data_IF_399814915056
#
_entry.id   IF_399814915056
#
_cell.length_a   1.000
_cell.length_b   1.000
_cell.length_c   1.000
_cell.angle_alpha   90.00
_cell.angle_beta   90.00
_cell.angle_gamma   90.00
#
_symmetry.space_group_name_H-M   'P 1'
#
loop_
_entity.id
_entity.type
_entity.pdbx_description
1 polymer ?
#
# COMPACT_ATOMS: atom_id res chain seq x y z
N UNK A 1 1.30 -3.86 -16.24
CA UNK A 1 0.08 -2.31 -16.00
C UNK A 1 -0.83 -1.89 -16.11
N UNK A 2 -1.55 -1.03 -16.07
CA UNK A 2 -3.04 -1.19 -15.67
C UNK A 2 -3.83 -0.57 -17.44
N UNK A 3 -4.59 -0.82 -17.56
CA UNK A 3 -4.87 -0.49 -19.10
C UNK A 3 -6.34 -0.62 -18.80
N UNK A 4 -6.88 -0.35 -20.14
CA UNK A 4 -8.51 -0.34 -20.55
C UNK A 4 -8.85 -2.25 -20.13
N UNK A 5 -8.50 -3.49 -20.41
CA UNK A 5 -8.57 -4.20 -20.49
C UNK A 5 -7.96 -5.07 -19.27
N UNK A 6 -7.61 -4.32 -17.94
CA UNK A 6 -6.76 -5.44 -16.87
C UNK A 6 -6.77 -3.67 -16.41
N UNK A 7 -7.84 -4.13 -14.74
CA UNK A 7 -7.80 -3.44 -13.10
C UNK A 7 -6.73 -3.78 -12.59
N UNK A 8 -5.79 -3.22 -11.45
CA UNK A 8 -4.96 -4.10 -10.53
C UNK A 8 -5.20 -3.56 -9.76
N UNK A 9 -5.46 -4.20 -8.77
CA UNK A 9 -5.67 -4.19 -7.36
C UNK A 9 -4.05 -4.49 -6.47
N UNK A 10 -3.89 -2.86 -5.90
CA UNK A 10 -2.40 -3.43 -5.04
C UNK A 10 -2.61 -3.07 -3.60
N UNK A 11 -2.39 -4.21 -2.79
CA UNK A 11 -2.69 -3.86 -1.48
C UNK A 11 -1.30 -3.41 -1.01
N UNK A 12 -1.72 -2.52 -0.11
CA UNK A 12 -0.33 -1.79 0.48
C UNK A 12 -0.81 -1.77 1.91
N UNK A 13 0.61 -2.07 2.65
CA UNK A 13 -0.14 -2.42 4.64
C UNK A 13 1.21 -0.88 5.03
N UNK A 14 0.73 0.38 5.67
CA UNK A 14 1.63 1.18 6.74
C UNK A 14 0.94 1.18 7.78
N UNK A 15 1.95 0.62 8.77
CA UNK A 15 2.08 1.21 10.03
C UNK A 15 2.73 2.06 10.50
N UNK A 16 1.93 2.74 11.23
CA UNK A 16 2.64 4.23 11.47
C UNK A 16 2.29 4.49 13.12
N UNK A 17 3.00 4.66 14.47
CA UNK A 17 2.69 4.96 15.55
C UNK A 17 1.63 4.01 16.23
N UNK A 18 1.71 2.46 16.00
CA UNK A 18 1.19 1.47 16.12
C UNK A 18 -0.80 1.00 15.66
N UNK A 19 -1.11 1.78 14.72
CA UNK A 19 -1.90 2.06 13.84
C UNK A 19 -1.25 1.22 12.59
N UNK A 20 -2.62 0.68 12.21
CA UNK A 20 -2.08 -0.64 10.54
C UNK A 20 -3.18 -0.03 9.73
N UNK A 21 -2.82 1.01 8.83
CA UNK A 21 -3.23 1.08 8.04
C UNK A 21 -3.28 0.71 6.53
N UNK A 22 -4.70 -0.47 5.88
CA UNK A 22 -4.47 -1.19 4.59
C UNK A 22 -4.96 -0.65 3.89
N UNK A 23 -4.07 -0.12 2.87
CA UNK A 23 -4.63 0.27 1.57
C UNK A 23 -5.15 -0.58 0.27
N UNK A 24 -6.54 -0.31 -0.16
CA UNK A 24 -6.42 -1.23 -1.29
C UNK A 24 -6.38 -0.57 -2.36
N UNK A 25 -5.85 -0.01 -3.24
CA UNK A 25 -5.63 0.64 -4.39
C UNK A 25 -5.79 -0.06 -5.90
N UNK A 26 -7.11 0.56 -6.42
CA UNK A 26 -7.37 0.02 -7.77
C UNK A 26 -6.96 1.02 -9.06
N UNK A 27 -6.24 0.34 -9.44
CA UNK A 27 -5.59 0.87 -10.82
C UNK A 27 -6.45 0.99 -11.97
N UNK A 28 -7.48 1.75 -11.86
CA UNK A 28 -8.46 1.93 -13.22
C UNK A 28 -8.78 2.99 -13.42
N UNK A 29 -8.33 3.40 -14.92
CA UNK A 29 -8.25 4.19 -16.00
C UNK A 29 -9.44 4.60 -16.87
N UNK A 30 -10.09 4.53 -16.12
CA UNK A 30 -11.61 4.39 -16.70
C UNK A 30 -12.38 6.31 -15.97
N UNK A 31 -11.61 7.25 -15.88
CA UNK A 31 -12.05 8.42 -15.15
C UNK A 31 -12.66 8.44 -13.95
N UNK A 32 -12.49 9.67 -13.06
CA UNK A 32 -12.84 9.81 -11.60
C UNK A 32 -14.35 9.45 -11.49
N UNK A 33 -15.34 9.84 -12.51
CA UNK A 33 -17.39 9.83 -12.02
C UNK A 33 -17.07 8.20 -12.40
N UNK A 34 -16.77 7.69 -13.15
CA UNK A 34 -16.74 5.94 -13.25
C UNK A 34 -16.78 5.21 -11.90
N UNK A 35 -15.01 6.02 -11.49
CA UNK A 35 -14.44 5.65 -10.44
C UNK A 35 -14.85 5.62 -8.92
N UNK A 36 -15.86 6.48 -8.61
CA UNK A 36 -16.54 7.04 -8.06
C UNK A 36 -17.97 6.54 -7.79
N UNK A 37 -18.25 6.00 -9.06
CA UNK A 37 -19.47 4.91 -9.09
C UNK A 37 -18.70 3.60 -8.57
N UNK A 38 -17.78 2.91 -8.71
CA UNK A 38 -16.95 1.88 -8.38
C UNK A 38 -16.56 2.05 -6.77
N UNK A 39 -15.62 2.89 -6.47
CA UNK A 39 -15.36 3.30 -5.40
C UNK A 39 -16.98 3.16 -3.85
N UNK A 40 -17.59 3.62 -4.31
CA UNK A 40 -18.97 3.64 -3.48
C UNK A 40 -19.94 2.10 -3.39
N UNK A 41 -19.58 1.47 -4.58
CA UNK A 41 -20.10 0.34 -4.24
C UNK A 41 -19.42 -0.87 -3.66
N UNK A 42 -18.08 -0.73 -3.76
CA UNK A 42 -17.16 -1.26 -3.07
C UNK A 42 -17.28 -1.56 -1.85
N UNK A 43 -17.22 -0.02 -0.95
CA UNK A 43 -17.32 0.28 0.02
C UNK A 43 -18.50 0.06 0.94
N UNK A 44 -20.12 0.07 0.21
CA UNK A 44 -20.92 -0.06 0.74
C UNK A 44 -20.72 -1.61 0.81
N UNK A 45 -20.44 -2.60 -0.16
CA UNK A 45 -20.27 -3.68 -0.13
C UNK A 45 -19.41 -4.66 0.94
N UNK A 46 -18.12 -4.24 1.42
CA UNK A 46 -17.39 -4.37 2.57
C UNK A 46 -17.81 -3.81 3.92
N UNK A 47 -18.51 -2.48 4.14
CA UNK A 47 -19.93 -2.15 4.98
C UNK A 47 -20.56 -3.54 5.58
N UNK A 48 -21.37 -4.02 4.52
CA UNK A 48 -22.38 -4.89 4.50
C UNK A 48 -21.93 -5.96 4.74
N UNK A 49 -20.94 -6.50 4.09
CA UNK A 49 -20.22 -7.73 4.14
C UNK A 49 -19.41 -8.33 5.42
N UNK A 50 -18.32 -7.35 5.94
CA UNK A 50 -17.08 -7.00 6.96
C UNK A 50 -17.74 -6.46 8.30
N UNK A 51 -18.97 -5.42 8.29
CA UNK A 51 -19.72 -5.17 9.28
C UNK A 51 -18.30 -3.49 9.82
N UNK A 52 -17.71 -2.89 8.51
CA UNK A 52 -16.85 -2.24 8.65
C UNK A 52 -16.68 -0.77 8.17
N UNK A 53 -16.38 0.63 8.58
CA UNK A 53 -16.30 1.61 7.60
C UNK A 53 -15.02 1.41 7.25
N UNK A 54 -14.85 2.27 5.68
CA UNK A 54 -13.76 2.48 4.91
C UNK A 54 -13.48 3.73 4.44
N UNK A 55 -12.64 4.09 4.64
CA UNK A 55 -12.39 5.69 3.86
C UNK A 55 -12.26 5.57 2.38
N UNK A 56 -12.86 6.35 1.56
CA UNK A 56 -12.13 6.33 0.18
C UNK A 56 -11.54 7.30 -0.35
N UNK A 57 -10.61 7.23 -1.06
CA UNK A 57 -9.65 8.39 -1.59
C UNK A 57 -10.22 7.99 -3.18
N UNK A 58 -10.98 8.53 -4.09
CA UNK A 58 -10.82 8.60 -5.25
C UNK A 58 -9.96 10.29 -6.26
N UNK A 59 -10.09 9.48 -7.83
CA UNK A 59 -9.09 9.96 -8.76
C UNK A 59 -9.35 9.70 -10.35
N UNK A 60 -8.54 10.17 -10.93
CA UNK A 60 -9.37 9.76 -12.85
C UNK A 60 -8.46 8.33 -12.78
N UNK A 61 -7.25 8.11 -12.50
CA UNK A 61 -6.48 6.81 -12.34
C UNK A 61 -7.40 5.81 -11.73
N UNK A 62 -7.91 5.87 -10.79
CA UNK A 62 -8.22 5.21 -9.83
C UNK A 62 -8.70 5.39 -8.60
N UNK A 63 -9.06 4.77 -7.54
CA UNK A 63 -9.10 5.05 -6.24
C UNK A 63 -8.94 4.06 -5.23
N UNK A 64 -8.57 4.43 -3.83
CA UNK A 64 -8.28 3.65 -2.80
C UNK A 64 -9.31 3.29 -2.04
N UNK A 65 -9.70 2.09 -1.41
CA UNK A 65 -10.15 1.89 -0.33
C UNK A 65 -9.15 1.50 0.95
N UNK A 66 -9.31 2.70 2.32
CA UNK A 66 -8.38 2.37 3.71
C UNK A 66 -9.26 1.25 4.12
N UNK A 67 -9.19 0.82 4.98
CA UNK A 67 -9.33 -0.34 6.31
C UNK A 67 -8.36 -0.17 7.56
N UNK A 68 -8.69 -1.08 8.88
CA UNK A 68 -8.21 -1.23 9.54
C UNK A 68 -7.56 -2.47 10.02
N UNK A 69 -8.03 -3.68 9.07
CA UNK A 69 -8.25 -4.88 8.98
C UNK A 69 -8.53 -5.15 7.51
N UNK A 70 -8.17 -6.41 7.40
CA UNK A 70 -8.24 -7.28 6.53
C UNK A 70 -9.27 -7.22 5.83
N UNK A 71 -9.50 -6.96 4.39
CA UNK A 71 -10.49 -7.20 3.48
C UNK A 71 -10.12 -7.99 2.20
N UNK A 72 -11.47 -8.94 1.91
CA UNK A 72 -11.25 -9.98 0.87
C UNK A 72 -11.43 -9.24 -0.07
N UNK A 73 -11.28 -8.36 -0.87
CA UNK A 73 -11.46 -7.25 -2.29
C UNK A 73 -12.23 -8.42 -3.47
N UNK A 74 -11.65 -9.69 -3.74
CA UNK A 74 -12.32 -10.38 -4.16
C UNK A 74 -13.29 -10.85 -4.19
N UNK A 75 -13.53 -11.84 -3.21
CA UNK A 75 -15.08 -11.97 -2.00
C UNK A 75 -16.29 -10.25 -2.50
N UNK A 76 -15.66 -9.68 -2.64
CA UNK A 76 -16.28 -8.29 -2.39
C UNK A 76 -16.88 -8.16 -3.65
N UNK A 77 -16.06 -7.93 -5.15
CA UNK A 77 -16.23 -7.61 -6.28
C UNK A 77 -17.49 -8.65 -6.79
N UNK A 78 -17.07 -10.30 -6.50
CA UNK A 78 -17.72 -11.11 -6.98
C UNK A 78 -19.08 -10.93 -6.59
N UNK A 79 -19.60 -10.24 -5.37
CA UNK A 79 -21.07 -9.88 -4.59
C UNK A 79 -21.76 -8.39 -5.45
N UNK A 80 -21.03 -7.76 -6.02
CA UNK A 80 -21.10 -6.84 -6.64
C UNK A 80 -21.58 -7.35 -8.16
N UNK A 81 -22.82 -7.34 -8.48
CA UNK A 81 -23.39 -7.49 -9.77
C UNK A 81 -23.63 -6.80 -10.50
N UNK A 82 -23.84 -6.39 -12.13
CA UNK A 82 -23.94 -5.26 -12.66
C UNK A 82 -25.77 -5.22 -12.78
N UNK A 83 -26.35 -6.29 -12.60
CA UNK A 83 -27.82 -6.37 -12.27
C UNK A 83 -28.19 -5.52 -11.33
N UNK A 84 -27.28 -6.06 -10.07
CA UNK A 84 -27.67 -4.78 -9.11
C UNK A 84 -27.50 -3.71 -8.81
N UNK A 85 -26.09 -3.41 -9.58
CA UNK A 85 -25.41 -2.27 -9.15
C UNK A 85 -26.25 -0.95 -9.10
N UNK A 86 -27.17 -0.61 -9.56
CA UNK A 86 -27.91 0.74 -9.26
C UNK A 86 -28.48 0.64 -8.31
N UNK A 87 -29.13 -0.51 -7.51
CA UNK A 87 -29.47 -0.73 -6.29
C UNK A 87 -28.92 -0.67 -5.15
N UNK A 88 -27.58 -1.07 -5.22
CA UNK A 88 -26.31 -0.94 -4.73
C UNK A 88 -26.16 0.50 -4.74
N UNK A 89 -25.98 0.95 -5.68
CA UNK A 89 -25.32 2.41 -5.45
C UNK A 89 -26.86 3.45 -4.80
N UNK A 90 -27.08 3.39 -5.07
CA UNK A 90 -28.48 3.99 -4.32
C UNK A 90 -28.65 3.95 -3.29
N UNK A 91 -28.52 2.63 -2.54
CA UNK A 91 -28.55 2.64 -1.18
C UNK A 91 -27.29 2.69 -0.59
N UNK A 92 -25.95 3.56 -1.42
CA UNK A 92 -24.71 3.37 -1.09
C UNK A 92 -24.58 4.83 -0.85
N UNK A 93 -25.14 5.90 -1.73
CA UNK A 93 -25.85 7.28 -1.76
C UNK A 93 -26.75 7.64 -0.51
N UNK A 94 -27.19 6.77 -0.18
CA UNK A 94 -28.69 7.16 0.63
C UNK A 94 -27.95 8.03 1.88
N UNK A 95 -27.05 8.00 2.35
CA UNK A 95 -26.92 8.84 3.18
C UNK A 95 -25.06 9.41 3.92
N UNK A 96 -25.05 9.57 2.63
CA UNK A 96 -24.09 10.29 2.24
C UNK A 96 -24.86 11.95 2.32
N UNK A 97 -23.38 12.86 2.17
CA UNK A 97 -23.24 14.30 2.29
C UNK A 97 -23.73 14.41 0.74
N UNK A 98 -23.41 14.18 -0.07
CA UNK A 98 -23.29 14.28 -1.76
C UNK A 98 -25.35 14.52 -1.98
N UNK A 99 -25.78 13.49 -1.76
CA UNK A 99 -27.05 12.95 -1.72
C UNK A 99 -28.33 14.29 -1.15
N UNK A 100 -27.45 14.83 0.43
CA UNK A 100 -28.40 15.66 0.61
C UNK A 100 -28.16 16.96 0.43
N UNK A 101 -26.96 17.76 -0.01
CA UNK A 101 -26.81 18.66 -0.96
C UNK A 101 -27.42 18.72 -2.45
N UNK A 102 -27.65 17.58 -2.75
CA UNK A 102 -28.21 17.67 -3.84
C UNK A 102 -29.53 17.88 -4.06
N UNK A 103 -29.66 17.16 -3.34
CA UNK A 103 -31.65 17.05 -2.50
C UNK A 103 -31.91 18.80 -2.15
N UNK A 104 -31.39 19.02 -1.47
CA UNK A 104 -31.53 20.62 -1.23
C UNK A 104 -31.26 21.61 -2.46
N UNK A 105 -30.79 21.33 -3.38
CA UNK A 105 -30.74 22.06 -4.64
C UNK A 105 -32.09 21.77 -5.44
N UNK A 106 -32.56 20.69 -5.58
CA UNK A 106 -33.37 20.17 -6.16
C UNK A 106 -34.71 20.84 -5.57
N UNK A 107 -35.09 20.40 -4.46
CA UNK A 107 -35.68 21.26 -3.11
C UNK A 107 -36.11 22.48 -3.23
N UNK A 108 -34.97 23.68 -3.56
CA UNK A 108 -34.94 24.95 -3.38
C UNK A 108 -35.14 25.70 -5.21
N UNK A 109 -34.90 24.28 -6.03
CA UNK A 109 -35.41 24.65 -7.62
C UNK A 109 -36.78 24.53 -7.75
N UNK A 110 -37.25 23.25 -6.99
CA UNK A 110 -38.64 22.97 -6.66
C UNK A 110 -39.77 24.12 -5.78
N UNK A 111 -39.36 24.80 -5.00
CA UNK A 111 -39.78 25.87 -4.44
C UNK A 111 -39.96 25.49 -2.91
N UNK A 112 -39.43 23.86 -2.67
CA UNK A 112 -39.98 23.46 -1.35
C UNK A 112 -39.10 24.20 -0.59
N UNK A 113 -38.24 24.99 -0.66
CA UNK A 113 -37.30 25.67 0.52
C UNK A 113 -37.44 27.16 0.31
N UNK A 114 -38.06 27.85 1.20
CA UNK A 114 -38.35 29.18 1.11
C UNK A 114 -36.66 29.71 1.50
N UNK A 115 -36.35 30.55 0.12
CA UNK A 115 -35.08 30.89 -0.10
C UNK A 115 -35.46 32.53 0.94
N UNK A 116 -36.53 33.21 0.99
CA UNK A 116 -36.82 34.54 1.60
C UNK A 116 -38.30 34.27 2.29
N UNK A 117 -38.27 35.19 3.49
CA UNK A 117 -39.72 34.99 4.36
C UNK A 117 -40.25 36.50 4.81
N UNK A 118 -41.18 37.07 4.29
CA UNK A 118 -41.60 38.34 4.20
C UNK A 118 -40.43 39.25 4.25
N UNK A 119 -39.87 39.43 2.91
CA UNK A 119 -38.67 40.33 2.29
C UNK A 119 -37.66 40.21 3.00
N UNK A 120 -37.42 39.21 3.82
CA UNK A 120 -36.27 38.71 4.32
C UNK A 120 -35.45 37.50 4.01
N UNK A 121 -34.07 37.69 3.35
CA UNK A 121 -33.60 36.74 3.14
C UNK A 121 -33.06 35.61 4.51
N UNK A 122 -33.32 34.42 4.18
CA UNK A 122 -33.18 33.52 5.32
C UNK A 122 -31.18 32.84 5.15
N UNK A 123 -31.01 33.09 6.86
CA UNK A 123 -29.91 32.51 6.69
C UNK A 123 -29.59 31.00 6.31
N UNK A 124 -28.30 30.97 5.65
CA UNK A 124 -27.89 29.51 4.70
C UNK A 124 -28.25 28.46 5.80
N UNK A 125 -27.87 28.19 7.11
CA UNK A 125 -27.71 27.59 7.85
C UNK A 125 -29.00 27.41 8.28
N UNK A 126 -30.13 27.88 8.35
CA UNK A 126 -31.46 27.37 8.32
C UNK A 126 -31.66 27.00 6.88
N UNK A 127 -31.79 27.27 6.08
CA UNK A 127 -31.96 26.76 4.44
C UNK A 127 -31.44 25.14 5.16
N UNK A 128 -30.02 24.58 5.22
CA UNK A 128 -29.51 23.88 5.59
C UNK A 128 -30.11 22.66 6.50
N UNK A 129 -30.50 23.25 7.96
CA UNK A 129 -31.41 22.32 8.53
C UNK A 129 -32.77 22.14 7.79
N UNK A 130 -33.26 23.48 7.63
CA UNK A 130 -35.04 23.38 6.74
C UNK A 130 -34.46 21.61 5.72
N UNK A 131 -33.75 21.56 5.17
CA UNK A 131 -33.65 21.21 3.79
C UNK A 131 -33.37 19.35 4.39
N UNK A 132 -32.59 19.32 5.46
CA UNK A 132 -32.35 17.92 6.25
C UNK A 132 -33.73 17.52 6.79
N UNK A 133 -34.53 18.05 7.57
CA UNK A 133 -35.77 17.84 7.85
C UNK A 133 -36.89 17.84 6.98
N UNK A 134 -36.96 18.04 6.06
CA UNK A 134 -37.61 17.99 4.76
C UNK A 134 -37.28 16.97 3.73
N UNK A 135 -36.10 16.48 3.87
CA UNK A 135 -35.57 14.70 3.37
C UNK A 135 -35.92 14.18 4.15
N UNK A 136 -35.84 13.75 5.60
CA UNK A 136 -36.30 12.52 5.86
C UNK A 136 -38.05 13.06 5.89
N UNK A 137 -38.63 13.78 6.29
CA UNK A 137 -40.08 13.69 6.07
C UNK A 137 -40.14 13.21 4.62
N UNK A 138 -39.69 13.86 3.58
CA UNK A 138 -40.02 12.93 2.33
C UNK A 138 -39.93 11.58 2.28
N UNK A 139 -38.55 11.48 2.62
CA UNK A 139 -38.54 10.11 3.07
C UNK A 139 -39.00 8.66 3.59
N UNK A 140 -39.83 9.18 4.18
CA UNK A 140 -40.73 9.00 5.53
C UNK A 140 -42.39 8.35 4.57
N UNK A 141 -42.43 9.67 3.77
CA UNK A 141 -43.64 9.55 2.82
C UNK A 141 -43.65 8.67 1.78
N UNK A 142 -42.47 8.69 0.77
CA UNK A 142 -42.24 7.47 -0.06
C UNK A 142 -41.06 7.83 -0.95
N UNK A 143 -40.53 6.90 -0.69
CA UNK A 143 -38.61 6.84 -1.11
C UNK A 143 -38.77 6.74 -2.60
N UNK A 144 -39.64 6.71 -3.20
CA UNK A 144 -39.99 7.62 -4.70
C UNK A 144 -40.39 8.71 -5.00
N UNK A 145 -40.60 9.69 -4.10
CA UNK A 145 -40.71 11.05 -4.09
C UNK A 145 -40.06 12.14 -5.33
N UNK A 146 -41.04 12.70 -5.89
CA UNK A 146 -39.99 13.12 -7.09
C UNK A 146 -39.05 13.90 -7.19
N UNK A 147 -39.03 14.83 -5.90
CA UNK A 147 -37.74 15.38 -5.68
C UNK A 147 -36.40 14.73 -5.19
N UNK A 148 -36.92 13.91 -4.30
CA UNK A 148 -35.73 12.41 -3.76
C UNK A 148 -35.42 11.89 -5.16
N UNK A 149 -36.30 11.20 -5.69
CA UNK A 149 -35.78 10.62 -7.07
C UNK A 149 -34.65 11.34 -8.06
N UNK A 150 -35.36 12.96 -8.53
CA UNK A 150 -34.62 13.51 -9.31
C UNK A 150 -32.96 13.75 -8.56
N UNK A 151 -33.04 14.02 -7.42
CA UNK A 151 -31.62 13.98 -6.54
C UNK A 151 -30.78 13.03 -6.60
N UNK A 152 -31.21 11.79 -6.51
CA UNK A 152 -30.62 10.39 -6.24
C UNK A 152 -30.38 10.29 -8.32
N UNK A 153 -31.26 10.69 -9.23
CA UNK A 153 -30.64 10.78 -10.88
C UNK A 153 -29.15 11.81 -10.90
N UNK A 154 -29.79 13.32 -10.32
CA UNK A 154 -28.62 14.11 -10.44
C UNK A 154 -27.23 13.85 -9.96
N UNK A 155 -27.37 12.74 -8.69
CA UNK A 155 -25.69 12.03 -8.29
C UNK A 155 -25.27 11.08 -8.87
N UNK A 156 -25.86 10.21 -9.56
CA UNK A 156 -25.75 8.70 -10.19
C UNK A 156 -25.66 9.34 -11.51
N UNK A 157 -26.35 10.08 -12.12
CA UNK A 157 -25.88 10.30 -13.83
C UNK A 157 -25.23 11.27 -13.93
N UNK A 158 -25.34 12.88 -13.21
CA UNK A 158 -24.98 13.92 -13.57
C UNK A 158 -23.41 14.05 -13.04
N UNK A 159 -23.20 14.16 -11.32
CA UNK A 159 -22.17 14.01 -10.99
C UNK A 159 -21.58 12.61 -11.30
N UNK A 160 -22.11 11.51 -11.04
CA UNK A 160 -21.47 10.09 -11.11
C UNK A 160 -21.29 9.35 -12.28
N UNK A 161 -21.36 8.49 -13.21
CA UNK A 161 -21.10 7.87 -14.74
C UNK A 161 -21.50 6.38 -13.87
N UNK A 162 -22.61 6.47 -13.92
CA UNK A 162 -23.81 4.81 -13.59
C UNK A 162 -23.85 3.82 -14.63
N UNK A 163 -23.75 4.76 -15.95
CA UNK A 163 -24.01 3.92 -17.20
C UNK A 163 -22.63 3.67 -17.03
N UNK A 164 -21.92 4.20 -17.41
CA UNK A 164 -20.25 3.44 -17.96
C UNK A 164 -19.86 2.35 -17.00
N UNK A 165 -19.74 2.86 -15.59
CA UNK A 165 -19.47 2.14 -14.54
C UNK A 165 -20.36 0.53 -14.50
N UNK A 166 -21.34 0.63 -14.97
CA UNK A 166 -22.10 -0.71 -15.03
C UNK A 166 -21.84 -1.67 -16.37
N UNK A 167 -21.34 -0.89 -17.43
CA UNK A 167 -20.31 -1.45 -18.75
C UNK A 167 -18.98 -2.06 -17.93
N UNK A 168 -18.50 -1.32 -17.31
CA UNK A 168 -17.08 -1.87 -16.56
C UNK A 168 -17.16 -3.18 -15.09
N UNK A 169 -17.98 -3.40 -15.10
CA UNK A 169 -18.85 -4.57 -14.08
C UNK A 169 -18.96 -5.21 -14.93
N UNK A 170 -19.76 -5.25 -16.13
CA UNK A 170 -20.20 -6.58 -17.34
C UNK A 170 -19.20 -6.90 -17.67
N UNK A 171 -18.03 -5.88 -18.05
CA UNK A 171 -16.97 -6.74 -18.75
C UNK A 171 -16.05 -7.35 -17.47
N UNK A 172 -15.89 -6.76 -16.46
CA UNK A 172 -15.24 -7.89 -15.32
C UNK A 172 -15.79 -9.46 -15.10
N UNK A 173 -17.47 -8.95 -14.98
CA UNK A 173 -18.39 -10.65 -15.21
C UNK A 173 -18.07 -11.75 -16.11
N UNK A 174 -17.73 -10.66 -17.31
CA UNK A 174 -17.82 -11.59 -19.03
C UNK A 174 -16.01 -11.75 -18.86
N UNK A 175 -14.71 -11.64 -18.35
CA UNK A 175 -14.01 -12.23 -18.14
C UNK A 175 -13.50 -11.08 -19.18
N UNK A 176 -13.99 -10.14 -19.93
CA UNK A 176 -12.90 -8.98 -21.06
C UNK A 176 -12.07 -8.29 -19.84
N UNK A 177 -12.65 -7.75 -18.99
CA UNK A 177 -11.74 -6.86 -17.90
C UNK A 177 -11.17 -7.88 -16.66
N UNK A 178 -9.48 -8.04 -16.61
CA UNK A 178 -9.33 -8.97 -16.11
C UNK A 178 -9.05 -8.23 -14.80
N UNK A 179 -9.11 -9.10 -13.75
CA UNK A 179 -8.95 -8.26 -12.44
C UNK A 179 -7.50 -8.89 -11.81
N UNK A 180 -6.71 -8.17 -11.17
CA UNK A 180 -5.42 -9.35 -10.63
C UNK A 180 -4.95 -8.39 -9.64
N UNK A 181 -4.76 -9.08 -8.53
CA UNK A 181 -4.19 -8.59 -6.94
C UNK A 181 -2.74 -8.80 -6.97
N UNK A 182 -1.76 -7.42 -6.43
CA UNK A 182 -0.55 -7.27 -6.23
C UNK A 182 -0.90 -7.20 -4.58
N UNK A 183 0.63 -7.62 -4.10
CA UNK A 183 0.95 -6.92 -2.59
C UNK A 183 2.36 -6.30 -2.80
N UNK A 184 2.13 -5.01 -2.27
CA UNK A 184 3.83 -4.18 -2.34
C UNK A 184 3.83 -3.88 -0.98
N UNK A 185 5.01 -4.05 -0.70
CA UNK A 185 5.62 -3.50 0.92
C UNK A 185 5.68 -2.05 0.77
N UNK A 186 5.64 -1.16 -0.40
CA UNK A 186 6.04 0.31 -0.81
C UNK A 186 4.87 0.32 -2.03
N UNK A 187 3.58 1.61 -1.72
CA UNK A 187 3.39 1.25 -2.87
C UNK A 187 3.86 1.54 -4.18
N UNK A 188 3.08 1.33 -5.46
CA UNK A 188 3.88 1.89 -6.67
C UNK A 188 3.62 2.79 -6.83
N UNK A 189 4.19 3.94 -7.89
CA UNK A 189 4.31 5.02 -8.20
C UNK A 189 3.14 5.55 -8.69
N UNK A 190 2.17 4.86 -9.16
CA UNK A 190 0.88 4.91 -9.77
C UNK A 190 0.04 4.95 -8.66
N UNK A 191 0.01 4.33 -7.29
CA UNK A 191 -0.44 3.77 -5.99
C UNK A 191 0.04 5.57 -5.18
N UNK A 192 1.06 5.68 -5.21
CA UNK A 192 2.12 6.74 -4.40
C UNK A 192 0.94 8.02 -4.51
N UNK A 193 0.19 8.07 -6.12
CA UNK A 193 -0.47 9.64 -5.67
C UNK A 193 -1.78 9.28 -5.68
N UNK A 194 -2.44 8.14 -5.23
CA UNK A 194 -3.96 7.72 -4.73
C UNK A 194 -3.76 7.62 -3.38
N UNK A 195 -2.66 7.00 -2.54
CA UNK A 195 -2.48 7.14 -1.14
C UNK A 195 -2.40 8.63 -0.58
N UNK A 196 -1.05 9.34 -1.11
CA UNK A 196 -1.37 10.86 -1.13
C UNK A 196 -2.72 11.52 -0.84
N UNK A 197 -3.90 10.97 -1.50
CA UNK A 197 -4.89 12.05 -1.44
C UNK A 197 -5.66 11.69 -0.30
N UNK A 198 -5.79 10.43 0.24
CA UNK A 198 -6.24 10.35 1.71
C UNK A 198 -5.23 11.04 2.84
N UNK A 199 -4.50 11.44 2.81
CA UNK A 199 -3.46 12.69 3.68
C UNK A 199 -4.28 13.52 3.83
N UNK A 200 -4.43 14.00 2.46
CA UNK A 200 -5.12 15.68 2.47
C UNK A 200 -5.98 16.03 3.10
N UNK A 201 -7.04 15.18 3.63
CA UNK A 201 -8.27 15.64 4.95
C UNK A 201 -7.66 16.06 6.02
N UNK A 202 -6.14 15.68 6.41
CA UNK A 202 -5.92 15.24 7.58
C UNK A 202 -4.58 16.03 8.04
N UNK A 203 -3.54 16.45 7.27
CA UNK A 203 -2.30 17.13 7.25
C UNK A 203 -1.97 18.27 6.74
N UNK A 204 -1.11 18.97 7.51
CA UNK A 204 -0.39 20.57 6.47
C UNK A 204 0.32 20.21 5.61
N UNK A 205 0.40 21.00 4.46
CA UNK A 205 1.36 20.97 3.16
C UNK A 205 2.61 20.49 4.05
N UNK A 206 3.19 21.23 5.18
CA UNK A 206 4.67 20.36 5.02
C UNK A 206 4.60 18.84 5.22
N UNK A 207 4.21 18.61 5.59
CA UNK A 207 3.88 16.93 6.09
C UNK A 207 3.58 15.74 5.06
N UNK A 208 2.96 16.46 4.09
CA UNK A 208 3.18 16.22 2.47
C UNK A 208 4.10 16.09 1.83
N UNK A 209 4.77 16.88 2.26
CA UNK A 209 6.13 17.25 1.33
C UNK A 209 7.12 16.33 1.96
N UNK A 210 7.05 15.87 3.16
CA UNK A 210 7.57 15.02 4.18
C UNK A 210 7.32 13.77 3.53
N UNK A 211 6.13 13.05 3.59
CA UNK A 211 5.85 12.51 3.35
C UNK A 211 5.93 11.58 1.59
N UNK A 212 5.99 12.68 0.49
CA UNK A 212 6.21 12.67 -0.71
C UNK A 212 8.03 12.13 -1.02
N UNK A 213 8.68 13.15 0.26
CA UNK A 213 10.19 12.93 -0.04
C UNK A 213 10.52 11.38 0.27
N UNK A 214 9.84 10.97 1.54
CA UNK A 214 10.18 9.61 2.28
C UNK A 214 9.44 8.78 1.16
N UNK A 215 8.65 8.77 0.62
CA UNK A 215 8.00 7.45 -0.35
C UNK A 215 9.18 7.68 -1.27
N UNK A 216 9.78 8.52 -2.04
CA UNK A 216 10.13 8.92 -3.10
C UNK A 216 11.75 8.11 -2.24
N UNK A 217 12.66 8.49 -1.35
CA UNK A 217 13.48 7.52 -1.15
C UNK A 217 13.56 6.05 -0.50
N UNK A 218 12.11 5.46 -0.23
CA UNK A 218 11.65 4.14 -0.48
C UNK A 218 11.79 3.73 -1.67
N UNK A 219 11.16 4.12 -2.63
CA UNK A 219 11.31 3.64 -4.40
C UNK A 219 12.67 3.62 -4.73
N UNK A 220 13.41 4.64 -4.09
CA UNK A 220 15.02 4.53 -4.70
C UNK A 220 15.49 3.30 -4.23
N UNK A 221 15.27 3.46 -2.84
CA UNK A 221 15.51 2.34 -2.04
C UNK A 221 15.47 1.06 -2.56
N UNK A 222 14.36 0.60 -3.10
CA UNK A 222 13.91 -0.61 -3.82
C UNK A 222 14.41 -0.78 -4.95
N UNK A 223 14.25 0.09 -5.87
CA UNK A 223 15.13 0.17 -6.73
C UNK A 223 16.94 -0.40 -6.80
N UNK A 224 17.71 0.46 -5.83
CA UNK A 224 18.95 0.27 -5.80
C UNK A 224 19.09 -1.62 -4.88
N UNK A 225 18.45 -1.62 -4.17
CA UNK A 225 18.22 -3.90 -3.67
C UNK A 225 18.01 -4.45 -4.79
N UNK A 226 17.34 -4.10 -5.68
CA UNK A 226 16.79 -4.91 -6.75
C UNK A 226 18.14 -4.81 -7.92
N UNK A 227 18.76 -3.68 -8.09
CA UNK A 227 19.89 -3.91 -8.57
C UNK A 227 21.24 -4.73 -7.76
N UNK A 228 21.35 -4.29 -7.04
CA UNK A 228 22.23 -5.39 -6.04
C UNK A 228 22.03 -7.16 -6.52
N UNK A 229 20.67 -7.06 -5.74
CA UNK A 229 20.08 -8.58 -6.39
C UNK A 229 20.14 -9.46 -7.45
N UNK A 230 20.48 -8.01 -8.69
CA UNK A 230 20.25 -8.92 -10.37
C UNK A 230 21.87 -8.85 -10.62
N UNK A 231 22.91 -8.84 -9.37
CA UNK A 231 24.38 -8.24 -9.97
C UNK A 231 24.71 -7.62 -10.74
N UNK A 232 23.45 -6.46 -10.89
CA UNK A 232 24.32 -5.21 -12.10
C UNK A 232 24.13 -4.33 -10.69
N UNK A 233 25.95 -3.39 -11.26
CA UNK A 233 26.20 -2.67 -10.41
C UNK A 233 25.42 -0.93 -11.12
N UNK A 234 24.85 0.03 -9.94
CA UNK A 234 24.24 0.91 -10.43
C UNK A 234 25.10 2.14 -11.52
N UNK A 235 25.23 2.48 -12.43
CA UNK A 235 26.21 3.35 -13.00
C UNK A 235 26.53 4.86 -12.20
N UNK A 236 27.61 5.23 -12.33
CA UNK A 236 27.18 6.75 -11.47
C UNK A 236 26.45 7.60 -12.11
N UNK A 237 26.56 7.58 -13.29
CA UNK A 237 25.36 8.54 -13.76
C UNK A 237 23.79 8.28 -13.32
N UNK A 238 23.32 7.06 -12.59
CA UNK A 238 22.28 6.90 -12.28
C UNK A 238 22.19 7.48 -10.67
N UNK A 239 23.35 7.29 -10.45
CA UNK A 239 23.38 7.91 -8.75
C UNK A 239 23.52 9.51 -8.67
N UNK A 240 24.19 10.14 -9.30
CA UNK A 240 24.47 11.33 -9.85
C UNK A 240 22.91 11.86 -10.45
N UNK A 241 22.39 11.52 -11.28
CA UNK A 241 20.94 11.77 -11.60
C UNK A 241 19.59 11.85 -10.30
N UNK A 242 20.26 10.59 -9.13
CA UNK A 242 19.48 10.63 -8.21
C UNK A 242 19.71 11.98 -7.17
N UNK A 243 21.05 12.32 -6.89
CA UNK A 243 21.23 13.24 -6.29
C UNK A 243 20.96 14.28 -6.26
N UNK A 244 21.08 14.91 -7.86
CA UNK A 244 20.94 16.19 -8.43
C UNK A 244 19.42 17.13 -8.41
N UNK A 245 18.72 15.87 -8.02
CA UNK A 245 17.02 16.66 -7.41
C UNK A 245 16.77 17.40 -6.15
N UNK A 246 17.52 16.84 -5.04
CA UNK A 246 17.08 17.06 -3.82
C UNK A 246 17.90 18.54 -3.26
N UNK A 247 19.03 19.18 -4.56
CA UNK A 247 19.00 20.41 -3.79
C UNK A 247 18.67 22.01 -4.27
N UNK A 248 17.13 21.31 -4.52
CA UNK A 248 16.24 22.97 -5.33
C UNK A 248 15.26 22.90 -3.89
N UNK A 249 15.73 23.72 -2.70
CA UNK A 249 14.75 24.55 -1.77
C UNK A 249 14.74 23.56 -0.50
N UNK A 250 15.40 24.36 0.89
CA UNK A 250 15.73 24.13 2.12
C UNK A 250 15.01 24.79 2.92
N UNK A 251 14.63 24.95 3.78
CA UNK A 251 14.14 25.51 5.08
C UNK A 251 13.48 24.58 6.34
N UNK A 252 14.65 24.06 7.14
CA UNK A 252 14.72 23.80 8.69
C UNK A 252 13.73 23.26 9.34
N UNK A 253 14.44 21.74 9.23
CA UNK A 253 15.19 21.17 10.60
C UNK A 253 16.04 20.15 9.83
N UNK A 254 16.60 19.70 10.30
CA UNK A 254 18.03 18.60 10.39
C UNK A 254 17.57 18.01 8.83
N UNK A 255 18.04 18.05 7.76
CA UNK A 255 17.99 17.17 7.22
C UNK A 255 18.43 15.53 6.19
N UNK A 256 17.59 15.00 6.91
CA UNK A 256 17.48 13.31 6.68
C UNK A 256 18.51 13.13 5.39
N UNK A 257 19.44 12.90 6.04
CA UNK A 257 20.91 12.31 5.21
C UNK A 257 20.81 10.79 5.03
N UNK A 258 20.77 10.53 3.55
CA UNK A 258 20.62 9.13 2.57
C UNK A 258 21.69 8.59 3.19
N UNK A 259 23.30 9.34 3.49
CA UNK A 259 24.33 8.72 3.80
C UNK A 259 24.37 8.18 4.88
N UNK A 260 23.97 8.89 5.95
CA UNK A 260 23.77 8.59 7.33
C UNK A 260 23.25 7.90 7.52
N UNK A 261 21.51 7.65 6.84
CA UNK A 261 20.98 6.22 7.38
C UNK A 261 21.34 5.02 6.27
N UNK A 262 22.10 4.66 5.32
CA UNK A 262 22.54 4.08 4.66
C UNK A 262 23.82 3.48 5.18
N UNK A 263 24.15 4.39 5.69
CA UNK A 263 26.00 4.53 6.73
C UNK A 263 25.67 3.42 7.74
N UNK A 264 24.47 4.03 8.72
CA UNK A 264 23.79 3.18 9.79
C UNK A 264 23.57 2.02 9.90
N UNK A 265 22.41 2.16 8.99
CA UNK A 265 22.35 0.33 8.32
C UNK A 265 23.53 -0.37 7.83
N UNK A 266 24.41 0.26 7.51
CA UNK A 266 25.41 -0.73 6.97
C UNK A 266 25.91 -1.04 7.84
N UNK A 267 26.64 0.10 8.50
CA UNK A 267 27.38 -0.52 10.42
C UNK A 267 26.47 -1.41 11.04
N UNK A 268 25.29 -1.42 11.08
CA UNK A 268 24.24 -2.08 11.37
C UNK A 268 24.49 -3.76 10.94
N UNK A 269 24.45 -3.66 9.70
CA UNK A 269 24.69 -4.55 8.79
C UNK A 269 26.14 -5.27 9.12
N UNK A 270 27.17 -4.63 8.99
CA UNK A 270 28.54 -5.03 9.23
C UNK A 270 28.37 -4.86 10.62
N UNK A 271 28.19 -4.58 11.62
CA UNK A 271 28.11 -4.64 13.19
C UNK A 271 27.55 -6.35 13.38
N UNK A 272 26.45 -6.86 13.03
CA UNK A 272 25.46 -8.09 12.99
C UNK A 272 26.60 -8.87 12.22
N UNK A 273 27.28 -9.04 11.33
CA UNK A 273 28.13 -9.82 10.29
C UNK A 273 28.85 -9.83 11.25
N UNK A 274 29.80 -8.94 11.57
CA UNK A 274 31.28 -9.04 12.60
C UNK A 274 30.29 -9.56 13.96
N UNK A 275 29.54 -9.54 14.34
CA UNK A 275 29.09 -10.51 15.55
C UNK A 275 28.51 -11.61 15.51
N UNK A 276 28.39 -12.18 14.31
CA UNK A 276 28.28 -13.50 13.30
C UNK A 276 29.31 -14.10 13.73
N UNK A 277 30.33 -13.23 12.87
CA UNK A 277 32.07 -14.15 12.60
C UNK A 277 32.31 -14.41 14.01
N UNK A 278 32.05 -13.42 14.60
CA UNK A 278 32.81 -13.32 16.22
C UNK A 278 32.66 -15.04 16.89
N UNK A 279 31.35 -14.61 17.42
CA UNK A 279 30.29 -16.34 17.48
C UNK A 279 30.92 -17.47 16.78
N UNK A 280 31.51 -17.69 15.29
CA UNK A 280 31.57 -18.44 14.92
C UNK A 280 33.09 -18.97 14.99
N UNK A 281 33.77 -17.77 14.97
CA UNK A 281 35.49 -17.78 15.69
C UNK A 281 35.51 -18.18 17.33
N UNK A 282 34.45 -17.88 18.16
CA UNK A 282 34.49 -18.33 19.47
C UNK A 282 33.92 -19.92 19.41
N UNK A 283 32.90 -20.44 19.01
CA UNK A 283 32.67 -21.87 18.49
C UNK A 283 34.00 -22.51 17.77
N UNK A 284 34.68 -22.60 17.31
CA UNK A 284 35.88 -22.76 16.79
C UNK A 284 36.99 -23.28 17.96
N UNK A 285 37.05 -22.12 18.60
CA UNK A 285 38.41 -22.44 19.33
C UNK A 285 37.49 -23.03 20.52
N UNK A 286 36.38 -22.92 20.89
CA UNK A 286 36.17 -23.64 21.97
C UNK A 286 35.31 -25.59 21.71
N UNK A 287 35.71 -25.82 20.54
CA UNK A 287 35.50 -27.32 20.27
C UNK A 287 36.76 -27.83 21.09
N UNK A 288 35.74 -29.24 21.97
CA UNK A 288 36.07 -30.09 23.06
C UNK A 288 37.36 -31.04 21.62
N UNK A 289 38.69 -31.38 22.55
CA UNK A 289 39.04 -32.64 21.86
C UNK A 289 39.32 -32.55 20.30
N UNK A 290 39.23 -31.46 19.95
CA UNK A 290 39.87 -30.94 18.71
C UNK A 290 40.91 -30.87 18.53
N UNK A 291 42.00 -31.13 17.55
CA UNK A 291 43.91 -30.56 17.41
C UNK A 291 43.47 -28.90 16.73
N UNK A 292 44.64 -28.36 17.88
CA UNK A 292 45.07 -26.54 17.60
C UNK A 292 44.71 -26.54 16.35
N UNK A 293 45.31 -27.47 15.10
CA UNK A 293 45.58 -27.02 13.54
C UNK A 293 44.15 -26.84 13.14
N UNK A 294 43.26 -27.50 13.50
CA UNK A 294 41.98 -27.85 13.06
C UNK A 294 41.37 -26.70 13.36
N UNK A 295 41.55 -26.07 14.91
CA UNK A 295 40.45 -24.87 14.24
C UNK A 295 41.72 -23.51 14.14
N UNK A 296 42.79 -23.35 13.93
CA UNK A 296 43.11 -22.46 13.19
C UNK A 296 42.70 -22.56 11.86
N UNK A 297 42.66 -23.66 11.02
CA UNK A 297 42.40 -23.70 9.68
C UNK A 297 40.82 -23.44 9.51
N UNK A 298 39.63 -23.63 10.60
CA UNK A 298 38.45 -23.20 10.96
C UNK A 298 38.43 -21.73 11.02
N UNK A 299 38.71 -21.05 11.77
CA UNK A 299 39.41 -19.47 11.97
C UNK A 299 39.19 -18.92 10.40
N UNK A 300 40.81 -19.51 10.02
CA UNK A 300 40.91 -19.38 8.94
C UNK A 300 39.88 -19.12 7.73
N UNK A 301 38.95 -19.98 7.16
CA UNK A 301 37.95 -20.10 6.67
C UNK A 301 36.83 -19.30 6.90
N UNK A 302 36.70 -19.22 8.34
CA UNK A 302 35.55 -17.78 8.99
C UNK A 302 35.87 -16.89 8.44
N UNK A 303 37.68 -16.89 8.09
CA UNK A 303 38.12 -14.95 8.30
C UNK A 303 37.78 -14.82 6.39
N UNK A 304 37.23 -16.26 5.61
CA UNK A 304 37.61 -16.04 4.29
C UNK A 304 38.79 -16.52 3.35
N UNK A 305 39.90 -16.66 4.04
CA UNK A 305 40.90 -16.97 3.04
C UNK A 305 40.95 -18.46 2.98
N UNK A 306 39.72 -18.52 1.56
CA UNK A 306 39.96 -20.16 1.15
C UNK A 306 41.08 -20.85 0.25
N UNK A 307 41.89 -20.44 0.27
CA UNK A 307 43.09 -20.66 -0.91
C UNK A 307 44.59 -21.44 0.12
N UNK A 308 44.49 -22.86 -0.68
CA UNK A 308 45.93 -23.79 -0.03
C UNK A 308 45.25 -24.45 1.67
N UNK A 309 43.82 -24.73 1.36
CA UNK A 309 43.47 -25.82 2.79
C UNK A 309 44.55 -26.54 2.33
N UNK A 310 44.61 -27.16 3.88
CA UNK A 310 45.50 -28.28 4.27
C UNK A 310 44.48 -29.52 3.84
N UNK A 311 45.42 -30.42 3.25
CA UNK A 311 45.30 -31.79 2.80
C UNK A 311 44.50 -32.81 4.00
N UNK A 312 45.23 -32.59 5.25
CA UNK A 312 45.12 -33.62 6.49
C UNK A 312 43.70 -32.87 7.08
N UNK A 313 43.46 -31.55 7.11
CA UNK A 313 42.33 -31.32 7.06
C UNK A 313 40.87 -31.69 6.37
N UNK A 314 40.96 -31.53 5.33
CA UNK A 314 39.85 -32.00 4.54
C UNK A 314 40.10 -33.36 4.37
N UNK A 315 40.98 -34.30 4.43
CA UNK A 315 40.94 -35.59 4.99
C UNK A 315 40.33 -36.01 6.31
N UNK A 316 40.13 -34.92 7.41
CA UNK A 316 39.87 -35.52 8.63
C UNK A 316 38.11 -34.99 8.69
N UNK A 317 37.99 -34.12 8.04
CA UNK A 317 36.59 -33.54 7.89
C UNK A 317 35.68 -34.47 7.38
N UNK A 318 36.24 -35.19 6.17
CA UNK A 318 35.57 -36.10 5.99
C UNK A 318 35.46 -37.29 6.14
N UNK A 319 36.65 -37.89 7.21
CA UNK A 319 36.60 -39.02 7.90
C UNK A 319 35.74 -38.86 9.28
N UNK A 320 35.71 -37.81 9.88
CA UNK A 320 34.73 -37.70 11.22
C UNK A 320 33.49 -37.01 10.76
N UNK A 321 33.43 -37.30 9.79
CA UNK A 321 31.78 -36.11 8.98
C UNK A 321 30.75 -36.41 10.10
N UNK A 322 30.11 -37.90 10.23
CA UNK A 322 28.99 -38.31 11.02
C UNK A 322 29.54 -37.68 12.63
N UNK A 323 30.49 -37.58 13.15
CA UNK A 323 30.46 -37.30 14.26
C UNK A 323 30.79 -35.30 14.57
N UNK A 324 31.05 -35.35 13.56
CA UNK A 324 30.88 -33.39 13.28
C UNK A 324 29.33 -33.37 13.38
N UNK A 325 28.50 -34.00 13.15
CA UNK A 325 27.47 -33.32 12.32
C UNK A 325 26.24 -33.90 13.84
N UNK A 326 26.91 -34.52 14.92
CA UNK A 326 26.90 -34.48 16.05
C UNK A 326 26.84 -33.98 17.19
N UNK A 327 28.26 -33.73 17.32
CA UNK A 327 28.81 -33.14 18.48
C UNK A 327 29.08 -31.47 18.42
N UNK A 328 29.03 -30.91 17.10
CA UNK A 328 29.45 -29.39 16.62
C UNK A 328 28.22 -28.71 17.34
N UNK A 329 28.33 -27.47 17.21
CA UNK A 329 27.81 -26.04 17.51
C UNK A 329 27.10 -26.43 16.03
N UNK A 330 25.85 -25.86 15.80
CA UNK A 330 24.54 -25.93 14.40
C UNK A 330 25.25 -24.78 13.29
N UNK A 331 25.28 -23.57 14.02
CA UNK A 331 26.24 -22.82 13.10
C UNK A 331 27.16 -23.47 12.50
N UNK A 332 28.52 -23.61 13.38
CA UNK A 332 29.40 -23.93 13.25
C UNK A 332 29.53 -25.03 12.02
N UNK A 333 29.38 -25.98 12.05
CA UNK A 333 28.74 -27.08 11.10
C UNK A 333 28.31 -26.83 10.25
N UNK A 334 26.91 -26.07 9.78
CA UNK A 334 26.21 -25.36 8.65
C UNK A 334 27.34 -24.38 7.84
N UNK A 335 27.93 -23.40 9.06
CA UNK A 335 28.63 -22.70 7.86
C UNK A 335 29.80 -23.66 6.84
N UNK A 336 30.57 -25.06 8.42
CA UNK A 336 31.70 -25.85 7.51
C UNK A 336 31.18 -26.26 6.12
N UNK A 337 30.17 -26.84 6.30
CA UNK A 337 29.68 -27.65 5.06
C UNK A 337 28.88 -27.37 3.93
N UNK A 338 28.84 -25.79 4.46
CA UNK A 338 28.49 -25.07 3.03
C UNK A 338 29.49 -24.33 2.42
N UNK A 339 30.63 -23.58 2.63
CA UNK A 339 31.91 -23.73 2.17
C UNK A 339 32.65 -24.74 1.59
N UNK A 340 32.72 -26.05 2.39
CA UNK A 340 33.12 -27.13 1.62
C UNK A 340 32.44 -27.41 0.49
N UNK A 341 31.07 -27.16 0.44
CA UNK A 341 30.08 -27.49 -1.15
C UNK A 341 30.54 -26.40 -2.22
N UNK A 342 31.38 -25.14 -1.89
CA UNK A 342 31.77 -24.03 -2.48
C UNK A 342 33.13 -24.54 -3.29
N UNK A 343 33.89 -25.26 -2.50
CA UNK A 343 35.17 -25.56 -2.10
C UNK A 343 35.68 -27.03 -3.41
N UNK A 344 34.54 -27.98 -2.92
CA UNK A 344 34.52 -28.71 -4.10
C UNK A 344 34.48 -29.09 -5.50
#
# INVERSE_FOLDING_TARGET
>A
MPHNGRIIIENYIEQRAGITNRYIIFHSLYGRRVNDCLSRAVAFAISRVDHKDVELGISDNGFYVRSDSKVNILKILKIIKANDFEKILSNAIDKTEILKRRFRHCAARALMILRSYKGRTQRVGRQQVSSMILMSAVKEIDQNFAILKEARREVLEDLMDINNAKLVLQGIEAGKIKVEEITTTVPSPFGFSLVLMGYTDILKMEDRMEFLKRMHDMVLAKIALNYGKSGKKMSEEDIDLLQKRDSGNLSSSEPFSYHDMWKKAEEKKFAEKDEYIDNLKFQAWNLEHVPMFVKEELVRMIEGKREGIRKDFLDGIEKYKDEIKKTWPKELKDFLFSVLKEIA
#
